data_IF_593612218996
#
_entry.id   IF_593612218996
#
_cell.length_a   1.000
_cell.length_b   1.000
_cell.length_c   1.000
_cell.angle_alpha   90.00
_cell.angle_beta   90.00
_cell.angle_gamma   90.00
#
_symmetry.space_group_name_H-M   'P 1'
#
loop_
_entity.id
_entity.type
_entity.pdbx_description
1 polymer ?
#
# COMPACT_ATOMS: atom_id res chain seq x y z
N UNK A 1 -19.71 -6.92 -4.31
CA UNK A 1 -19.16 -6.01 -4.78
C UNK A 1 -18.87 -5.35 -2.79
N UNK A 2 -19.12 -5.77 -1.82
CA UNK A 2 -18.50 -5.93 -0.81
C UNK A 2 -17.26 -7.03 -0.44
N UNK A 3 -16.65 -7.55 -1.26
CA UNK A 3 -15.73 -8.60 -1.23
C UNK A 3 -14.15 -7.79 -1.49
N UNK A 4 -13.91 -6.50 -2.00
CA UNK A 4 -13.04 -5.58 -1.10
C UNK A 4 -12.68 -5.34 0.21
N UNK A 5 -13.36 -5.80 1.04
CA UNK A 5 -13.39 -4.95 2.48
C UNK A 5 -12.39 -5.64 3.18
N UNK A 6 -11.30 -6.11 3.03
CA UNK A 6 -10.58 -6.35 3.84
C UNK A 6 -8.72 -6.11 3.72
N UNK A 7 -8.81 -5.66 2.09
CA UNK A 7 -7.42 -4.90 2.03
C UNK A 7 -6.94 -4.08 2.33
N UNK A 8 -6.00 -3.56 3.26
CA UNK A 8 -5.27 -2.34 4.07
C UNK A 8 -4.71 -2.19 2.36
N UNK A 9 -4.99 -0.69 2.42
CA UNK A 9 -4.30 0.20 1.13
C UNK A 9 -2.57 0.78 1.98
N UNK A 10 -1.86 0.86 1.27
CA UNK A 10 -1.12 1.52 1.51
C UNK A 10 -0.80 3.19 0.50
N UNK A 11 -0.90 4.10 0.72
CA UNK A 11 0.24 4.98 0.08
C UNK A 11 1.72 5.06 0.22
N UNK A 12 2.46 5.02 -1.01
CA UNK A 12 3.98 4.70 -0.58
C UNK A 12 4.51 6.09 -1.34
N UNK A 13 5.26 7.25 -1.45
CA UNK A 13 6.14 8.11 -1.96
C UNK A 13 7.86 7.35 -1.70
N UNK A 14 8.46 7.56 -2.89
CA UNK A 14 9.73 6.97 -3.43
C UNK A 14 10.70 8.34 -3.67
N UNK A 15 11.81 8.01 -2.94
CA UNK A 15 12.34 9.22 -3.34
C UNK A 15 12.87 9.86 -5.07
N UNK A 16 13.46 8.56 -5.70
CA UNK A 16 13.35 8.27 -7.54
C UNK A 16 12.44 7.80 -8.23
N UNK A 17 11.99 7.75 -9.36
CA UNK A 17 11.26 7.91 -10.08
C UNK A 17 10.80 6.19 -10.14
N UNK A 18 9.48 5.87 -9.82
CA UNK A 18 8.97 4.43 -9.85
C UNK A 18 9.50 3.89 -11.24
N UNK A 19 9.99 2.87 -11.09
CA UNK A 19 9.74 2.00 -12.27
C UNK A 19 8.58 1.39 -12.70
N UNK A 20 8.50 1.07 -14.48
CA UNK A 20 7.49 1.39 -14.84
C UNK A 20 6.64 -0.31 -14.10
N UNK A 21 7.36 -1.32 -13.53
CA UNK A 21 7.05 -2.04 -13.46
C UNK A 21 7.57 -2.97 -11.90
N UNK A 22 6.39 -2.96 -11.34
CA UNK A 22 6.43 -2.82 -9.93
C UNK A 22 5.35 -4.11 -9.32
N UNK A 23 6.15 -5.44 -8.87
CA UNK A 23 5.47 -6.61 -8.35
C UNK A 23 5.65 -6.61 -6.94
N UNK A 24 5.30 -7.01 -6.35
CA UNK A 24 4.62 -7.44 -4.84
C UNK A 24 4.11 -8.81 -4.60
N UNK A 25 4.68 -9.57 -3.97
CA UNK A 25 3.70 -11.25 -3.69
C UNK A 25 3.09 -10.48 -2.73
N UNK A 26 1.88 -11.12 -3.08
CA UNK A 26 0.29 -10.99 -2.24
C UNK A 26 0.06 -9.65 -2.27
N UNK A 27 0.43 -8.96 -3.32
CA UNK A 27 -0.13 -7.61 -3.04
C UNK A 27 -0.16 -6.96 -4.26
N UNK A 28 -1.25 -5.77 -4.71
CA UNK A 28 -1.61 -5.40 -5.64
C UNK A 28 -0.75 -3.96 -5.76
N UNK A 29 -0.29 -3.80 -7.32
CA UNK A 29 0.75 -2.45 -7.10
C UNK A 29 0.13 -1.52 -8.10
N UNK A 30 -0.34 -0.29 -7.91
CA UNK A 30 -0.96 0.40 -8.69
C UNK A 30 -0.07 1.68 -8.52
N UNK A 31 0.87 2.60 -9.88
CA UNK A 31 1.66 3.42 -9.92
C UNK A 31 0.22 4.66 -10.07
N UNK A 32 0.38 5.62 -9.25
CA UNK A 32 -0.15 6.79 -9.37
C UNK A 32 0.24 8.15 -9.77
N UNK A 33 1.52 8.10 -9.79
CA UNK A 33 2.28 9.32 -10.49
C UNK A 33 3.37 8.58 -10.33
N UNK A 34 4.21 9.61 -10.72
CA UNK A 34 6.04 9.08 -10.96
C UNK A 34 7.12 8.52 -9.93
N UNK A 35 6.44 8.90 -8.62
CA UNK A 35 6.84 9.11 -7.34
C UNK A 35 5.60 8.14 -6.14
N UNK A 36 4.64 8.24 -6.54
CA UNK A 36 3.68 7.48 -5.54
C UNK A 36 2.98 6.41 -6.08
N UNK A 37 3.10 5.41 -5.33
CA UNK A 37 2.56 3.62 -5.18
C UNK A 37 1.48 3.80 -4.53
N UNK A 38 0.43 3.22 -4.83
CA UNK A 38 -0.94 2.37 -4.09
C UNK A 38 -0.49 0.99 -4.12
N UNK A 39 -0.44 0.61 -2.85
CA UNK A 39 -0.02 -1.14 -2.46
C UNK A 39 -1.30 -1.32 -1.94
N UNK A 40 -2.38 -2.19 -2.61
CA UNK A 40 -3.45 -2.75 -1.88
C UNK A 40 -2.50 -4.45 -1.07
N UNK A 41 -2.24 -4.11 0.35
CA UNK A 41 -1.83 -4.67 0.86
C UNK A 41 -3.03 -6.37 1.15
N UNK A 42 -2.19 -7.31 0.90
CA UNK A 42 -2.97 -8.47 1.48
C UNK A 42 -2.82 -9.18 2.89
N UNK A 43 -4.17 -9.65 3.37
CA UNK A 43 -4.35 -10.00 4.78
C UNK A 43 -2.72 -10.74 5.55
N UNK A 44 -2.34 -11.35 4.76
CA UNK A 44 -0.37 -11.79 5.23
C UNK A 44 0.37 -11.46 5.23
N UNK A 45 0.46 -10.16 4.51
CA UNK A 45 1.67 -9.53 4.67
C UNK A 45 1.90 -8.19 5.20
N UNK A 46 2.73 -8.01 5.80
CA UNK A 46 2.91 -6.57 6.76
C UNK A 46 3.50 -5.82 6.10
N UNK A 47 3.24 -4.82 6.82
CA UNK A 47 4.30 -3.25 6.00
C UNK A 47 5.32 -3.34 6.16
N UNK A 48 6.32 -4.11 7.13
CA UNK A 48 7.79 -4.32 7.07
C UNK A 48 8.04 -5.07 5.41
N UNK A 49 6.88 -6.45 4.95
CA UNK A 49 7.40 -7.30 3.91
C UNK A 49 7.20 -6.26 2.58
N UNK A 50 6.27 -4.96 2.48
CA UNK A 50 5.88 -4.24 1.19
C UNK A 50 6.75 -3.48 1.17
N UNK A 51 7.63 -2.88 2.17
CA UNK A 51 8.64 -1.87 2.20
C UNK A 51 10.68 -3.04 1.98
N UNK A 52 10.45 -3.89 2.15
CA UNK A 52 11.49 -4.99 1.82
C UNK A 52 11.45 -5.30 0.57
N UNK A 53 10.21 -5.68 -0.27
CA UNK A 53 10.23 -6.19 -1.47
C UNK A 53 10.45 -4.88 -2.23
N UNK A 54 9.83 -3.57 -1.91
CA UNK A 54 10.29 -2.40 -2.82
C UNK A 54 11.67 -2.01 -2.83
N UNK A 55 12.66 -2.20 -1.64
CA UNK A 55 13.83 -1.76 -1.41
C UNK A 55 14.92 -3.22 -2.36
N UNK A 56 14.20 -4.17 -2.35
CA UNK A 56 14.99 -5.53 -3.35
C UNK A 56 14.93 -5.20 -4.95
N UNK A 57 13.52 -4.10 -4.90
CA UNK A 57 13.69 -3.29 -6.78
C UNK A 57 14.33 -2.20 -6.74
N UNK A 58 15.40 -1.58 -5.58
CA UNK A 58 15.83 -0.65 -6.03
C UNK A 58 14.64 0.70 -5.62
N UNK A 59 13.63 0.26 -5.05
CA UNK A 59 12.64 1.79 -4.95
C UNK A 59 12.73 2.05 -3.19
N UNK A 60 13.39 3.42 -3.13
CA UNK A 60 13.89 3.73 -1.90
C UNK A 60 12.32 4.60 -1.59
N UNK A 61 11.81 4.71 -0.52
CA UNK A 61 10.54 4.62 0.10
C UNK A 61 10.93 5.97 1.17
N UNK A 62 10.61 7.42 0.80
CA UNK A 62 10.67 8.37 1.38
C UNK A 62 9.54 8.45 2.42
N UNK A 63 8.19 7.80 2.15
CA UNK A 63 6.83 8.30 3.27
C UNK A 63 5.93 7.28 3.09
N UNK A 64 5.61 6.71 3.85
CA UNK A 64 4.41 5.53 3.54
C UNK A 64 2.92 6.22 4.50
N UNK A 65 1.84 5.80 4.39
CA UNK A 65 0.57 5.65 5.20
C UNK A 65 -0.26 5.35 4.68
N UNK A 66 -1.15 4.40 5.48
CA UNK A 66 -2.44 4.10 5.32
C UNK A 66 -3.23 4.92 4.69
N UNK A 67 -3.92 4.31 3.58
CA UNK A 67 -4.88 4.86 3.22
C UNK A 67 -6.52 4.00 3.86
N UNK A 68 -6.45 4.61 4.92
CA UNK A 68 -7.44 4.41 5.99
C UNK A 68 -8.62 4.77 5.69
N UNK A 69 -9.84 4.29 5.27
CA UNK A 69 -10.93 5.64 4.86
C UNK A 69 -11.67 6.01 6.06
N UNK A 70 -11.78 7.21 6.53
CA UNK A 70 -12.13 8.27 7.53
C UNK A 70 -13.47 7.28 7.94
N UNK A 71 -14.15 6.83 6.56
CA UNK A 71 -15.78 6.01 7.04
C UNK A 71 -15.47 5.12 7.44
N UNK A 72 -14.41 4.16 7.23
CA UNK A 72 -14.37 2.50 8.05
C UNK A 72 -13.92 2.62 9.43
N UNK A 73 -13.06 3.56 9.32
CA UNK A 73 -12.42 3.98 10.82
C UNK A 73 -13.87 4.89 11.47
N UNK A 74 -14.97 5.55 11.10
CA UNK A 74 -15.97 6.12 11.80
C UNK A 74 -16.98 4.49 12.39
N UNK A 75 -17.26 3.91 11.08
CA UNK A 75 -17.93 2.80 11.65
C UNK A 75 -17.46 1.78 12.77
N UNK A 76 -16.08 1.47 12.63
CA UNK A 76 -15.51 0.68 13.86
C UNK A 76 -15.60 1.33 15.07
N UNK A 77 -15.35 2.56 15.06
CA UNK A 77 -15.61 3.60 16.80
C UNK A 77 -16.95 3.21 17.37
N UNK A 78 -17.94 3.22 16.19
CA UNK A 78 -19.21 2.92 16.61
C UNK A 78 -19.91 1.88 17.44
N UNK A 79 -18.64 0.87 17.21
CA UNK A 79 -18.92 -0.62 17.56
C UNK A 79 -18.18 -1.45 18.88
N UNK A 80 -17.22 -0.41 19.39
CA UNK A 80 -16.54 -0.78 20.41
C UNK A 80 -17.18 -0.36 21.33
#
# INVERSE_FOLDING_TARGET
LLLKAKHQVLIIESIDKLPENISIENCNCEILDDHTLQVFQGESTSISDVVLALSAQNINVSHLRSAQNRLEALFLSLTN
#
